data_IF_179727542128
#
_entry.id   IF_179727542128
#
_cell.length_a   1.000
_cell.length_b   1.000
_cell.length_c   1.000
_cell.angle_alpha   90.00
_cell.angle_beta   90.00
_cell.angle_gamma   90.00
#
_symmetry.space_group_name_H-M   'P 1'
#
loop_
_entity.id
_entity.type
_entity.pdbx_description
1 polymer ?
#
# COMPACT_ATOMS: atom_id res chain seq x y z
N UNK A 1 -37.13 -55.56 -3.43
CA UNK A 1 -36.61 -54.46 -3.66
C UNK A 1 -36.33 -53.39 -2.81
N UNK A 2 -35.37 -53.75 -1.96
CA UNK A 2 -34.76 -53.07 -0.42
C UNK A 2 -33.68 -52.44 -0.55
N UNK A 3 -32.52 -53.22 -1.37
CA UNK A 3 -31.59 -52.78 -1.48
C UNK A 3 -30.91 -51.35 -2.40
N UNK A 4 -31.53 -51.18 -3.15
CA UNK A 4 -31.46 -50.17 -3.93
C UNK A 4 -31.25 -48.45 -3.00
N UNK A 5 -32.99 -48.85 -2.45
CA UNK A 5 -32.87 -47.46 -2.08
C UNK A 5 -31.75 -47.01 -0.32
N UNK A 6 -31.09 -48.18 -0.06
CA UNK A 6 -30.14 -47.65 1.12
C UNK A 6 -28.85 -47.19 0.29
N UNK A 7 -28.28 -48.09 -1.06
CA UNK A 7 -27.28 -47.46 -1.13
C UNK A 7 -27.73 -46.21 -1.81
N UNK A 8 -28.62 -45.79 -2.39
CA UNK A 8 -28.81 -44.14 -2.84
C UNK A 8 -29.20 -43.27 -1.74
N UNK A 9 -29.10 -43.36 -0.25
CA UNK A 9 -28.72 -43.07 0.23
C UNK A 9 -27.36 -42.48 0.73
N UNK A 10 -26.38 -43.40 0.96
CA UNK A 10 -25.04 -43.44 1.34
C UNK A 10 -24.30 -42.62 0.07
N UNK A 11 -24.78 -43.16 -1.26
CA UNK A 11 -24.46 -42.49 -2.63
C UNK A 11 -24.78 -40.50 -2.91
N UNK A 12 -25.65 -40.35 -1.79
CA UNK A 12 -26.31 -39.02 -1.90
C UNK A 12 -25.49 -38.37 -0.99
N UNK A 13 -25.23 -39.26 0.24
CA UNK A 13 -24.45 -38.39 1.38
C UNK A 13 -23.23 -38.39 1.45
N UNK A 14 -22.70 -38.94 0.31
CA UNK A 14 -21.20 -39.19 -1.05
C UNK A 14 -21.02 -37.66 -1.10
N UNK A 15 -21.61 -37.68 -2.12
CA UNK A 15 -22.24 -36.38 -3.27
C UNK A 15 -22.33 -35.34 -2.06
N UNK A 16 -22.83 -35.52 -1.27
CA UNK A 16 -23.10 -34.20 -0.52
C UNK A 16 -21.90 -33.98 0.65
N UNK A 17 -21.35 -34.52 0.80
CA UNK A 17 -20.32 -34.55 1.67
C UNK A 17 -18.68 -33.80 0.47
N UNK A 18 -19.07 -34.26 -0.87
CA UNK A 18 -18.14 -33.99 -1.80
C UNK A 18 -17.93 -32.41 -2.66
N UNK A 19 -19.50 -32.33 -2.56
CA UNK A 19 -19.90 -30.87 -2.97
C UNK A 19 -19.27 -29.92 -1.59
N UNK A 20 -19.92 -30.30 -0.22
CA UNK A 20 -19.42 -29.06 0.46
C UNK A 20 -17.65 -29.15 1.00
N UNK A 21 -16.77 -30.36 0.68
CA UNK A 21 -15.81 -30.13 0.57
C UNK A 21 -15.12 -29.16 -0.50
N UNK A 22 -15.48 -29.53 -1.27
CA UNK A 22 -15.28 -28.45 -2.82
C UNK A 22 -15.55 -26.85 -2.42
N UNK A 23 -16.96 -26.99 -1.75
CA UNK A 23 -17.32 -25.69 -1.52
C UNK A 23 -16.68 -24.80 -0.72
N UNK A 24 -16.28 -25.99 0.44
CA UNK A 24 -15.02 -24.98 2.23
C UNK A 24 -13.26 -24.56 0.75
N UNK A 25 -13.26 -25.60 -0.12
CA UNK A 25 -12.02 -25.35 -0.67
C UNK A 25 -12.18 -24.33 -1.84
N UNK A 26 -13.14 -24.04 -2.53
CA UNK A 26 -13.63 -22.93 -3.00
C UNK A 26 -13.30 -21.65 -2.16
N UNK A 27 -14.17 -21.55 -0.84
CA UNK A 27 -14.19 -20.99 0.06
C UNK A 27 -12.97 -20.37 0.38
N UNK A 28 -12.32 -21.45 0.69
CA UNK A 28 -10.61 -20.82 1.36
C UNK A 28 -9.68 -20.45 0.28
N UNK A 29 -9.98 -20.71 -1.00
CA UNK A 29 -9.56 -20.24 -2.09
C UNK A 29 -9.66 -18.64 -2.39
N UNK A 30 -11.13 -18.47 -2.74
CA UNK A 30 -11.46 -16.96 -2.55
C UNK A 30 -11.35 -16.30 -1.15
N UNK A 31 -11.14 -17.12 -0.15
CA UNK A 31 -11.25 -16.21 1.46
C UNK A 31 -9.57 -15.59 1.15
N UNK A 32 -8.69 -16.51 0.50
CA UNK A 32 -7.34 -16.19 0.47
C UNK A 32 -6.98 -15.21 -0.57
N UNK A 33 -8.03 -14.40 -1.51
CA UNK A 33 -7.73 -13.69 -2.31
C UNK A 33 -9.33 -12.48 -2.38
N UNK A 34 -9.34 -11.39 -2.10
CA UNK A 34 -8.38 -10.15 -2.76
C UNK A 34 -8.31 -9.20 -1.88
N UNK A 35 -8.03 -9.50 -0.28
CA UNK A 35 -7.96 -8.44 1.18
C UNK A 35 -6.38 -8.02 1.15
N UNK A 36 -5.43 -8.10 0.17
CA UNK A 36 -4.28 -7.46 -0.07
C UNK A 36 -4.09 -6.40 -0.46
N UNK A 37 -4.59 -5.49 0.14
CA UNK A 37 -4.50 -3.93 -0.30
C UNK A 37 -3.06 -3.82 -1.04
N UNK A 38 -2.89 -3.05 -2.07
CA UNK A 38 -1.89 -3.12 -2.28
C UNK A 38 -1.52 -1.68 -3.24
N UNK A 39 -0.52 -0.81 -3.72
CA UNK A 39 -0.37 0.28 -3.65
C UNK A 39 0.55 0.56 -5.22
N UNK A 40 0.22 0.22 -6.39
CA UNK A 40 0.91 0.61 -7.30
C UNK A 40 1.63 2.08 -7.96
N UNK A 41 2.68 1.80 -7.73
CA UNK A 41 3.48 2.73 -8.24
C UNK A 41 3.54 2.77 -9.68
N UNK A 42 2.91 3.95 -10.37
CA UNK A 42 2.78 3.95 -11.83
C UNK A 42 4.21 5.04 -12.25
N UNK A 43 4.67 5.93 -11.81
CA UNK A 43 5.80 6.60 -11.99
C UNK A 43 5.98 7.53 -10.79
N UNK A 44 7.32 7.87 -10.72
CA UNK A 44 7.81 8.84 -9.76
C UNK A 44 8.87 9.94 -10.28
N UNK A 45 8.63 11.18 -9.98
CA UNK A 45 9.71 12.55 -10.88
C UNK A 45 10.73 13.02 -9.62
N UNK A 46 11.92 13.22 -9.41
CA UNK A 46 12.87 13.48 -8.17
C UNK A 46 12.75 15.09 -8.51
N UNK A 47 12.16 15.71 -7.49
CA UNK A 47 12.47 17.62 -7.48
C UNK A 47 13.24 17.62 -7.05
N UNK A 48 13.78 19.39 -6.26
CA UNK A 48 14.99 19.78 -5.82
C UNK A 48 15.00 19.63 -4.44
N UNK A 49 13.54 19.59 -3.47
CA UNK A 49 13.20 19.48 -2.36
C UNK A 49 12.47 18.28 -2.14
N UNK A 50 12.27 17.13 -2.74
CA UNK A 50 11.12 16.42 -2.84
C UNK A 50 10.88 15.53 -3.72
N UNK A 51 9.70 14.44 -3.96
CA UNK A 51 9.42 13.87 -5.11
C UNK A 51 7.97 13.68 -5.06
N UNK A 52 7.71 14.38 -6.55
CA UNK A 52 5.99 13.29 -7.13
C UNK A 52 5.86 11.66 -7.22
N UNK A 53 4.90 11.05 -6.93
CA UNK A 53 4.67 10.07 -7.18
C UNK A 53 3.59 9.89 -7.34
N UNK A 54 3.21 9.44 -8.59
CA UNK A 54 1.98 8.98 -9.50
C UNK A 54 1.70 7.21 -8.74
N UNK A 55 1.06 7.24 -8.11
CA UNK A 55 0.44 5.95 -7.50
C UNK A 55 -1.00 5.80 -7.84
N UNK A 56 -1.63 3.99 -7.76
CA UNK A 56 -2.61 3.67 -8.14
C UNK A 56 -2.96 2.80 -6.47
N UNK A 57 -3.95 3.01 -5.97
CA UNK A 57 -4.19 2.18 -4.79
C UNK A 57 -5.54 0.98 -5.00
N UNK A 58 -5.40 -0.10 -4.92
CA UNK A 58 -6.16 -1.49 -4.82
C UNK A 58 -7.25 -0.63 -4.19
N UNK A 59 -8.32 0.07 -3.38
CA UNK A 59 -9.18 0.30 -2.93
C UNK A 59 -9.16 2.20 -2.69
N UNK A 60 -10.75 2.73 -2.21
CA UNK A 60 -10.90 4.21 -2.55
C UNK A 60 -10.39 4.98 -1.60
N UNK A 61 -9.41 5.91 -1.95
CA UNK A 61 -8.56 6.66 -0.90
C UNK A 61 -9.24 8.21 -0.60
N UNK A 62 -10.20 8.63 0.26
CA UNK A 62 -11.06 9.70 0.00
C UNK A 62 -9.98 10.96 0.54
N UNK A 63 -9.05 10.53 1.26
CA UNK A 63 -8.03 12.07 2.01
C UNK A 63 -6.41 11.23 2.02
N UNK A 64 -6.16 11.22 1.04
CA UNK A 64 -4.80 10.57 0.99
C UNK A 64 -3.48 11.82 1.61
N UNK A 65 -2.80 11.09 2.32
CA UNK A 65 -1.39 11.46 2.68
C UNK A 65 -0.65 10.57 2.93
N UNK A 66 0.44 10.87 1.87
CA UNK A 66 1.75 9.69 1.64
C UNK A 66 2.94 10.56 2.57
N UNK A 67 3.45 9.73 3.33
CA UNK A 67 4.82 9.84 3.83
C UNK A 67 5.70 9.02 3.40
N UNK A 68 6.65 9.54 3.30
CA UNK A 68 8.17 9.20 2.28
C UNK A 68 9.82 9.09 3.50
N UNK A 69 9.76 8.60 3.82
CA UNK A 69 11.12 8.28 4.63
C UNK A 69 12.17 7.70 3.60
N UNK A 70 13.88 8.01 4.09
CA UNK A 70 14.96 7.65 3.62
C UNK A 70 15.58 6.57 5.03
N UNK A 71 15.04 6.76 6.23
CA UNK A 71 15.51 5.64 7.22
C UNK A 71 14.68 4.46 7.24
N UNK A 72 15.79 3.14 7.46
CA UNK A 72 15.35 1.74 7.44
C UNK A 72 14.15 1.23 8.40
N UNK A 73 14.48 2.25 9.84
CA UNK A 73 13.44 1.78 10.96
C UNK A 73 12.29 2.27 10.85
N UNK A 74 11.34 1.00 10.69
CA UNK A 74 9.92 1.38 10.40
C UNK A 74 9.13 1.81 11.44
N UNK A 75 9.58 1.88 12.65
CA UNK A 75 8.91 2.55 13.65
C UNK A 75 8.94 4.04 13.79
N UNK A 76 9.73 4.61 13.19
CA UNK A 76 10.49 6.30 12.75
C UNK A 76 9.80 6.73 11.82
N UNK A 77 9.80 6.33 10.42
CA UNK A 77 9.47 6.85 9.12
C UNK A 77 8.38 7.58 9.35
N UNK A 78 7.28 7.96 10.54
CA UNK A 78 6.40 8.40 10.14
C UNK A 78 6.15 9.34 11.73
N UNK A 79 6.77 9.88 12.45
CA UNK A 79 7.13 10.98 13.36
C UNK A 79 7.36 12.04 12.88
N UNK A 80 6.29 13.10 12.87
CA UNK A 80 6.31 14.14 12.48
C UNK A 80 7.56 15.10 12.60
N UNK A 81 8.87 14.31 13.62
CA UNK A 81 9.32 15.20 14.11
C UNK A 81 11.10 14.92 13.58
N UNK A 82 11.01 13.79 12.87
CA UNK A 82 12.16 13.81 11.68
C UNK A 82 12.10 14.50 10.49
N UNK A 83 13.71 14.85 10.12
CA UNK A 83 14.38 15.81 9.18
C UNK A 83 14.26 14.95 8.03
N UNK A 84 14.18 13.91 7.82
CA UNK A 84 13.93 12.64 6.97
C UNK A 84 13.36 12.23 6.40
N UNK A 85 11.86 12.96 6.42
CA UNK A 85 10.70 12.54 6.72
C UNK A 85 9.63 13.40 5.75
N UNK A 86 9.30 12.97 4.66
CA UNK A 86 8.64 14.23 3.61
C UNK A 86 7.34 13.73 3.75
N UNK A 87 6.24 14.84 3.53
CA UNK A 87 5.04 14.55 3.79
C UNK A 87 4.33 15.57 2.71
N UNK A 88 3.47 14.61 1.93
CA UNK A 88 2.32 15.10 0.78
C UNK A 88 1.02 15.22 1.07
N UNK A 89 0.38 16.21 1.27
CA UNK A 89 -1.05 16.49 2.39
C UNK A 89 -1.88 16.27 1.85
N UNK A 90 -3.65 16.04 1.20
CA UNK A 90 -4.67 15.94 0.67
C UNK A 90 -4.43 17.51 0.09
N UNK A 91 -4.42 18.55 0.17
CA UNK A 91 -4.74 19.62 -0.45
C UNK A 91 -3.43 20.44 -1.52
N UNK A 92 -2.73 19.09 -1.78
CA UNK A 92 -1.77 19.08 -2.85
C UNK A 92 -1.63 17.77 -3.99
N UNK A 93 -2.54 17.30 -3.51
CA UNK A 93 -2.73 15.72 -4.34
C UNK A 93 -4.39 16.05 -5.21
N UNK A 94 -3.59 15.46 -6.71
CA UNK A 94 -4.15 15.35 -7.92
C UNK A 94 -4.70 14.03 -8.05
N UNK A 95 -6.08 14.08 -7.67
CA UNK A 95 -6.90 12.24 -8.43
C UNK A 95 -7.38 12.44 -9.72
N UNK A 96 -7.27 11.72 -10.13
CA UNK A 96 -7.91 11.15 -11.56
C UNK A 96 -7.92 9.69 -11.73
N UNK A 97 -9.26 9.72 -11.85
CA UNK A 97 -10.05 8.34 -11.99
C UNK A 97 -9.78 6.98 -11.14
N UNK A 98 -8.56 7.12 -9.86
CA UNK A 98 -8.71 6.60 -9.13
C UNK A 98 -6.85 6.55 -9.26
N UNK A 99 -6.20 7.31 -9.72
CA UNK A 99 -4.93 7.79 -9.69
C UNK A 99 -4.58 8.89 -8.90
N UNK A 100 -3.43 9.06 -8.12
CA UNK A 100 -3.01 9.78 -7.26
C UNK A 100 -1.83 10.34 -7.35
N UNK A 101 -1.73 11.83 -7.66
CA UNK A 101 -0.41 12.12 -7.84
C UNK A 101 0.29 13.03 -6.63
N UNK A 102 0.84 12.62 -5.80
CA UNK A 102 1.21 13.45 -4.53
C UNK A 102 2.53 13.98 -4.74
N UNK A 103 2.76 15.59 -4.96
CA UNK A 103 4.20 15.71 -3.69
C UNK A 103 4.41 15.75 -2.66
N UNK A 104 5.88 14.91 -2.09
CA UNK A 104 6.11 15.22 -1.25
C UNK A 104 7.40 15.56 -0.98
N UNK A 105 7.17 16.46 0.07
CA UNK A 105 7.71 17.67 0.38
C UNK A 105 9.16 17.11 1.49
N UNK A 106 10.19 17.14 1.36
CA UNK A 106 10.76 16.73 2.85
C UNK A 106 11.29 17.64 3.83
N UNK A 107 11.70 16.89 4.80
CA UNK A 107 11.89 18.18 5.89
C UNK A 107 10.66 19.19 6.59
N UNK A 108 9.51 18.63 6.24
CA UNK A 108 8.87 20.51 6.81
C UNK A 108 8.06 19.63 8.41
N UNK A 109 8.94 18.94 8.99
CA UNK A 109 8.59 19.12 10.42
C UNK A 109 9.46 19.79 11.34
N UNK A 110 8.33 20.95 11.36
CA UNK A 110 8.38 22.26 12.35
C UNK A 110 9.18 23.00 12.54
N UNK A 111 10.17 23.08 11.95
CA UNK A 111 11.79 23.91 12.51
C UNK A 111 12.54 24.20 11.64
N UNK A 112 12.97 23.41 10.46
CA UNK A 112 13.76 23.32 9.78
C UNK A 112 13.76 23.01 7.93
N UNK A 113 13.26 23.74 6.70
CA UNK A 113 13.25 22.92 5.30
C UNK A 113 14.34 21.90 5.20
N UNK A 114 14.59 20.94 4.64
CA UNK A 114 15.58 20.18 3.91
C UNK A 114 16.19 21.17 3.33
N UNK A 115 17.40 21.82 2.99
CA UNK A 115 18.17 22.41 1.84
C UNK A 115 18.26 21.24 0.83
N UNK A 116 18.49 21.62 -0.69
CA UNK A 116 18.37 20.89 -1.72
C UNK A 116 19.52 19.64 -1.88
N UNK A 117 20.46 20.55 -1.27
CA UNK A 117 22.18 19.63 -1.12
C UNK A 117 21.95 18.68 0.10
N UNK A 118 20.88 18.25 1.04
CA UNK A 118 20.95 17.71 1.94
C UNK A 118 19.94 16.57 1.30
N UNK A 119 18.99 17.26 0.47
CA UNK A 119 18.06 16.07 -0.04
C UNK A 119 19.07 14.88 -1.22
N UNK A 120 19.62 16.25 -2.11
CA UNK A 120 20.45 15.31 -3.21
C UNK A 120 21.46 14.27 -2.44
N UNK A 121 22.16 14.20 -1.34
CA UNK A 121 22.99 13.97 -0.29
C UNK A 121 22.49 12.38 0.01
N UNK A 122 21.01 12.51 0.40
CA UNK A 122 20.19 11.70 0.70
C UNK A 122 19.82 11.13 -0.46
N UNK A 123 19.33 11.22 -1.78
CA UNK A 123 18.91 10.50 -2.26
C UNK A 123 20.45 9.92 -3.52
N UNK A 124 21.28 10.15 -3.15
CA UNK A 124 22.73 9.73 -3.63
C UNK A 124 23.16 8.54 -2.41
N UNK A 125 22.81 8.73 -1.26
CA UNK A 125 23.27 7.91 -0.58
C UNK A 125 22.16 6.27 -0.36
N UNK A 126 21.15 6.14 -0.62
CA UNK A 126 19.89 5.77 -0.48
C UNK A 126 19.33 5.24 -1.70
N UNK A 127 19.51 3.73 -1.61
CA UNK A 127 18.80 3.03 -2.61
C UNK A 127 17.06 2.91 -3.05
N UNK A 128 16.30 3.07 -1.49
CA UNK A 128 15.12 3.03 -1.93
C UNK A 128 14.68 4.46 -0.81
N UNK A 129 13.66 4.87 -0.83
CA UNK A 129 12.30 5.66 -0.21
C UNK A 129 11.31 4.95 0.49
N UNK A 130 10.95 4.67 1.86
CA UNK A 130 10.46 3.65 2.08
C UNK A 130 8.90 5.24 2.51
N UNK A 131 7.49 4.87 1.46
CA UNK A 131 6.74 5.36 1.66
C UNK A 131 5.80 4.51 2.13
N UNK A 132 4.73 5.63 3.07
CA UNK A 132 3.27 4.87 3.55
C UNK A 132 2.30 5.61 2.91
N UNK A 133 1.07 5.33 2.29
CA UNK A 133 0.11 6.11 2.28
C UNK A 133 -0.94 5.82 3.41
N UNK A 134 -1.35 6.61 3.64
CA UNK A 134 -2.47 6.90 5.09
C UNK A 134 -3.65 7.18 4.32
N UNK A 135 -4.98 6.88 5.06
CA UNK A 135 -5.94 7.74 5.17
C UNK A 135 -6.63 8.51 5.66
N UNK A 136 -6.62 9.56 5.75
CA UNK A 136 -7.04 10.33 7.39
C UNK A 136 -8.27 10.26 7.47
N UNK A 137 -9.05 9.72 7.37
CA UNK A 137 -10.85 9.69 7.46
C UNK A 137 -11.02 8.65 8.32
N UNK A 138 -11.28 9.29 9.67
CA UNK A 138 -11.86 7.96 10.96
C UNK A 138 -11.45 7.07 11.30
N UNK A 139 -11.12 6.86 12.46
CA UNK A 139 -11.23 5.75 13.05
C UNK A 139 -10.69 4.13 12.66
N UNK A 140 -9.50 3.91 11.78
CA UNK A 140 -9.18 3.07 10.83
C UNK A 140 -8.10 3.57 9.72
N UNK A 141 -6.80 3.76 11.16
CA UNK A 141 -5.76 4.01 10.17
C UNK A 141 -5.09 2.72 8.95
N UNK A 142 -6.40 3.07 8.19
CA UNK A 142 -5.78 2.24 6.51
C UNK A 142 -4.46 2.85 6.29
N UNK A 143 -3.32 2.16 5.67
CA UNK A 143 -1.80 2.17 5.61
C UNK A 143 -1.31 1.25 5.00
N UNK A 144 -0.78 1.62 4.30
CA UNK A 144 0.06 0.53 3.13
C UNK A 144 1.29 0.79 2.81
N UNK A 145 2.46 0.73 3.00
CA UNK A 145 3.72 0.83 3.07
C UNK A 145 4.19 0.21 2.10
N UNK A 146 5.19 0.96 1.18
CA UNK A 146 5.86 0.70 -0.24
C UNK A 146 7.26 1.08 0.00
N UNK A 147 8.06 0.67 -1.17
CA UNK A 147 9.08 1.01 -1.51
C UNK A 147 9.49 1.40 -2.60
N UNK A 148 9.51 2.75 -3.01
CA UNK A 148 10.07 2.94 -4.32
C UNK A 148 11.62 3.08 -4.17
N UNK A 149 12.34 2.52 -5.39
CA UNK A 149 13.88 2.20 -5.51
C UNK A 149 14.02 3.58 -6.41
N UNK A 150 15.19 4.83 -5.67
CA UNK A 150 15.72 5.81 -6.09
C UNK A 150 16.49 5.48 -7.56
N UNK A 151 16.88 4.66 -7.80
CA UNK A 151 17.20 4.37 -9.18
C UNK A 151 17.40 3.07 -9.58
N UNK A 152 17.40 2.88 -10.97
CA UNK A 152 18.24 1.11 -11.44
C UNK A 152 20.05 2.07 -11.44
N UNK A 153 20.43 0.80 -10.73
CA UNK A 153 22.14 0.74 -10.99
C UNK A 153 22.09 0.41 -12.41
N UNK A 154 22.48 0.89 -13.52
CA UNK A 154 23.04 0.29 -14.16
C UNK A 154 24.72 0.84 -14.17
#
# INVERSE_FOLDING_TARGET
MANIRKYSKKLYLLVFLSALSLWVLVAYWYSLWPFIRTVEVIKFKMTTRGVIVKLMPSWQVKAPTLFCSFDSDKGRHYTESNKTVGNGGSDDVIMDGGVLTIEVVFGKAHWKDMSSDEFKKLVEKNEYIYCKLCQSNFSSIESREFLIKLKNKN
#
